data_IF_784548932715
#
_entry.id   IF_784548932715
#
_cell.length_a   1.000
_cell.length_b   1.000
_cell.length_c   1.000
_cell.angle_alpha   90.00
_cell.angle_beta   90.00
_cell.angle_gamma   90.00
#
_symmetry.space_group_name_H-M   'P 1'
#
loop_
_entity.id
_entity.type
_entity.pdbx_description
1 polymer ?
#
# COMPACT_ATOMS: atom_id res chain seq x y z
N UNK A 1 -17.20 -27.84 -17.58
CA UNK A 1 -16.84 -26.85 -16.80
C UNK A 1 -15.72 -25.64 -17.47
N UNK A 2 -16.46 -25.05 -18.23
CA UNK A 2 -15.09 -23.91 -18.37
C UNK A 2 -14.71 -23.17 -17.27
N UNK A 3 -13.50 -23.07 -17.00
CA UNK A 3 -12.60 -22.88 -16.10
C UNK A 3 -13.02 -21.20 -15.75
N UNK A 4 -13.49 -20.17 -14.96
CA UNK A 4 -13.64 -19.21 -14.57
C UNK A 4 -12.46 -18.24 -15.25
N UNK A 5 -12.87 -17.28 -16.11
CA UNK A 5 -11.82 -16.48 -16.50
C UNK A 5 -11.38 -15.42 -15.85
N UNK A 6 -11.56 -15.08 -14.30
CA UNK A 6 -11.10 -14.39 -13.69
C UNK A 6 -9.96 -14.35 -13.66
N UNK A 7 -9.21 -13.10 -14.51
CA UNK A 7 -7.70 -12.32 -14.29
C UNK A 7 -7.36 -11.74 -13.25
N UNK A 8 -6.64 -11.88 -12.09
CA UNK A 8 -6.92 -10.87 -11.26
C UNK A 8 -6.06 -9.24 -12.20
N UNK A 9 -6.26 -8.28 -11.85
CA UNK A 9 -6.00 -7.29 -12.20
C UNK A 9 -4.44 -7.03 -12.21
N UNK A 10 -3.20 -7.34 -13.00
CA UNK A 10 -1.44 -6.87 -12.22
C UNK A 10 -1.42 -6.06 -11.20
N UNK A 11 -0.73 -6.09 -10.26
CA UNK A 11 -0.22 -5.71 -9.02
C UNK A 11 0.71 -4.85 -9.74
N UNK A 12 0.27 -3.67 -9.12
CA UNK A 12 1.72 -2.28 -9.96
C UNK A 12 3.06 -2.49 -9.08
N UNK A 13 4.08 -2.96 -10.52
CA UNK A 13 5.33 -2.91 -10.59
C UNK A 13 5.96 -1.63 -9.50
N UNK A 14 5.03 -0.86 -9.99
CA UNK A 14 5.79 0.81 -9.06
C UNK A 14 5.67 0.57 -7.65
N UNK A 15 4.48 0.23 -6.87
CA UNK A 15 4.48 -0.14 -5.34
C UNK A 15 5.42 -1.48 -5.34
N UNK A 16 6.07 -2.28 -5.79
CA UNK A 16 6.67 -3.56 -5.35
C UNK A 16 8.39 -2.57 -5.48
N UNK A 17 8.55 -2.08 -6.85
CA UNK A 17 9.86 -1.12 -6.82
C UNK A 17 9.73 0.04 -6.09
N UNK A 18 8.71 0.51 -5.14
CA UNK A 18 9.09 1.43 -4.38
C UNK A 18 9.33 0.87 -3.18
N UNK A 19 8.88 -0.59 -3.12
CA UNK A 19 9.16 -1.19 -1.54
C UNK A 19 10.21 -1.92 -1.83
N UNK A 20 11.14 -1.84 -2.64
CA UNK A 20 12.36 -2.46 -2.96
C UNK A 20 12.98 -1.07 -2.90
N UNK A 21 13.23 -0.47 -2.95
CA UNK A 21 14.01 1.65 -3.34
C UNK A 21 14.11 1.15 -1.63
N UNK A 22 12.88 1.52 -0.81
CA UNK A 22 12.63 1.73 0.46
C UNK A 22 13.13 0.47 1.15
N UNK A 23 13.73 -0.33 0.93
CA UNK A 23 14.51 -1.26 1.55
C UNK A 23 16.66 -1.14 1.16
N UNK A 24 16.66 -0.43 0.54
CA UNK A 24 18.19 0.08 -0.20
C UNK A 24 18.97 1.73 0.47
N UNK A 25 19.85 1.18 1.55
CA UNK A 25 20.52 1.94 2.18
C UNK A 25 20.77 2.88 1.31
N UNK A 26 21.10 2.63 0.11
CA UNK A 26 21.68 4.21 -1.29
C UNK A 26 20.78 4.49 -1.86
N UNK A 27 19.25 4.15 -1.52
CA UNK A 27 18.31 4.77 -2.14
C UNK A 27 18.39 6.25 -2.04
N UNK A 28 18.36 7.02 -2.80
CA UNK A 28 18.02 8.39 -2.55
C UNK A 28 16.42 9.04 -2.43
N UNK A 29 15.53 10.03 -1.58
CA UNK A 29 15.20 11.52 -1.93
C UNK A 29 14.23 11.12 -3.20
N UNK A 30 15.16 11.82 -3.78
CA UNK A 30 15.23 11.47 -5.79
C UNK A 30 14.58 10.55 -6.11
N UNK A 31 14.99 9.39 -6.49
CA UNK A 31 14.65 8.28 -6.95
C UNK A 31 13.51 7.82 -6.33
N UNK A 32 12.75 7.53 -5.28
CA UNK A 32 11.62 8.01 -4.69
C UNK A 32 11.19 8.94 -5.24
N UNK A 33 11.26 9.93 -5.24
CA UNK A 33 10.08 10.99 -6.12
C UNK A 33 10.00 10.88 -7.23
N UNK A 34 10.94 10.01 -8.24
CA UNK A 34 11.02 10.29 -9.53
C UNK A 34 10.08 9.20 -9.76
N UNK A 35 10.09 7.93 -8.71
CA UNK A 35 8.90 6.89 -8.95
C UNK A 35 7.73 7.43 -8.78
N UNK A 36 7.49 8.22 -8.04
CA UNK A 36 6.10 8.55 -7.55
C UNK A 36 5.39 9.28 -8.55
N UNK A 37 6.53 10.37 -8.92
CA UNK A 37 5.48 11.09 -10.15
C UNK A 37 4.58 10.03 -11.41
N UNK A 38 5.56 8.96 -11.44
CA UNK A 38 4.49 7.76 -12.43
C UNK A 38 3.36 7.79 -12.30
N UNK A 39 3.07 7.46 -11.20
CA UNK A 39 1.55 7.34 -10.70
C UNK A 39 0.92 8.57 -9.68
N UNK A 40 0.74 9.98 -10.36
CA UNK A 40 0.21 11.09 -9.60
C UNK A 40 -1.02 10.56 -8.76
N UNK A 41 -1.79 10.37 -8.87
CA UNK A 41 -3.26 9.68 -8.08
C UNK A 41 -3.00 9.25 -6.73
N UNK A 42 -1.53 8.12 -7.11
CA UNK A 42 -1.83 6.99 -5.81
C UNK A 42 -0.31 8.25 -4.66
N UNK A 43 0.54 8.78 -5.18
CA UNK A 43 1.56 9.75 -4.97
C UNK A 43 0.64 11.15 -4.05
N UNK A 44 -0.71 11.01 -4.26
CA UNK A 44 -1.73 12.36 -3.75
C UNK A 44 -2.35 11.60 -2.55
N UNK A 45 -2.29 10.73 -2.55
CA UNK A 45 -2.53 9.71 -1.04
C UNK A 45 -1.45 9.85 0.09
N UNK A 46 -0.01 9.94 -1.10
CA UNK A 46 1.13 10.13 0.43
C UNK A 46 0.95 11.64 1.01
N UNK A 47 0.60 12.60 0.11
CA UNK A 47 0.85 13.47 0.34
C UNK A 47 -0.32 13.96 1.60
N UNK A 48 -1.71 13.66 1.38
CA UNK A 48 -2.90 13.48 2.20
C UNK A 48 -1.71 12.63 3.60
N UNK A 49 -1.35 11.61 3.40
CA UNK A 49 -1.23 11.01 4.94
C UNK A 49 0.11 11.92 5.56
N UNK A 50 0.99 12.33 4.96
CA UNK A 50 2.25 13.18 5.28
C UNK A 50 1.83 14.87 6.00
N UNK A 51 0.13 15.05 5.24
CA UNK A 51 -0.49 16.15 5.94
C UNK A 51 -0.96 15.68 7.43
N UNK A 52 -1.46 14.59 7.70
CA UNK A 52 -2.32 14.06 9.03
C UNK A 52 -1.54 14.69 10.17
N UNK A 53 -2.59 14.82 11.21
CA UNK A 53 -2.03 14.78 12.74
C UNK A 53 -0.94 13.83 13.06
N UNK A 54 -1.32 12.84 12.40
CA UNK A 54 -0.40 11.79 13.29
C UNK A 54 1.22 12.13 13.03
N UNK A 55 1.15 12.41 11.11
CA UNK A 55 2.86 12.72 11.04
C UNK A 55 3.34 14.28 11.25
N UNK A 56 2.35 15.42 11.22
CA UNK A 56 2.31 16.83 11.37
C UNK A 56 2.14 17.61 12.47
N UNK A 57 2.81 18.17 12.84
CA UNK A 57 2.68 18.95 14.07
C UNK A 57 2.99 20.54 13.03
N UNK A 58 1.91 20.79 12.30
CA UNK A 58 1.31 21.88 11.99
C UNK A 58 2.18 22.69 10.97
N UNK A 59 3.24 21.85 9.93
CA UNK A 59 3.80 22.10 9.56
C UNK A 59 3.34 21.79 7.84
N UNK A 60 2.80 22.70 6.96
CA UNK A 60 2.15 22.12 5.39
C UNK A 60 3.10 21.25 4.39
N UNK A 61 2.94 20.52 4.19
CA UNK A 61 3.44 19.26 2.80
C UNK A 61 2.68 19.47 1.85
N UNK A 62 3.90 19.98 0.70
CA UNK A 62 2.99 20.41 -0.66
C UNK A 62 3.56 19.62 -1.65
N UNK A 63 4.92 18.98 -1.16
CA UNK A 63 5.65 18.33 -2.27
C UNK A 63 5.84 16.95 -1.82
N UNK A 64 6.23 15.99 -2.60
CA UNK A 64 6.81 14.70 -3.03
C UNK A 64 7.81 14.46 -2.00
N UNK A 65 8.69 14.87 -2.17
CA UNK A 65 10.10 15.39 -1.76
C UNK A 65 9.88 15.99 -0.54
N UNK A 66 9.19 16.74 0.22
CA UNK A 66 8.59 17.35 1.59
C UNK A 66 8.46 16.03 2.44
N UNK A 67 7.12 15.57 1.75
CA UNK A 67 6.71 13.93 2.28
C UNK A 67 7.22 13.21 2.89
N UNK A 68 8.56 12.70 1.51
CA UNK A 68 9.40 11.73 2.35
C UNK A 68 10.45 12.18 3.01
N UNK A 69 11.25 13.14 3.07
CA UNK A 69 11.75 13.62 4.44
C UNK A 69 10.96 13.90 5.57
N UNK A 70 9.90 13.69 5.88
CA UNK A 70 8.53 13.87 6.75
C UNK A 70 8.57 12.52 7.30
N UNK A 71 8.04 11.31 6.29
CA UNK A 71 7.90 9.81 6.60
C UNK A 71 8.51 9.19 6.58
N UNK A 72 10.02 9.64 5.69
CA UNK A 72 10.74 8.45 5.90
C UNK A 72 10.73 7.63 4.98
N UNK A 73 11.34 7.04 3.97
CA UNK A 73 11.25 6.03 2.29
C UNK A 73 10.19 4.93 3.05
N UNK A 74 10.46 4.49 4.19
CA UNK A 74 10.09 2.82 4.36
C UNK A 74 8.04 3.22 4.38
N UNK A 75 8.02 4.07 5.53
CA UNK A 75 6.88 4.37 6.07
C UNK A 75 5.74 5.18 4.80
N UNK A 76 6.12 6.28 3.71
CA UNK A 76 6.18 6.57 2.60
C UNK A 76 5.72 5.27 1.53
N UNK A 77 6.34 4.04 2.08
CA UNK A 77 6.00 2.96 0.97
C UNK A 77 4.75 2.17 1.05
N UNK A 78 4.71 2.00 2.55
CA UNK A 78 3.59 1.72 3.09
C UNK A 78 2.57 2.15 2.69
N UNK A 79 1.76 3.45 2.94
CA UNK A 79 1.49 4.56 2.44
C UNK A 79 0.72 3.99 0.75
N UNK A 80 1.52 4.46 0.12
CA UNK A 80 1.91 4.27 -0.81
C UNK A 80 1.22 3.00 -1.46
N UNK A 81 1.54 1.53 -0.95
CA UNK A 81 1.34 0.24 -1.10
C UNK A 81 -0.70 0.24 -0.89
N UNK A 82 -0.79 0.32 0.65
CA UNK A 82 -1.73 0.43 0.81
C UNK A 82 -3.08 1.05 0.41
N UNK A 83 -2.85 2.42 -0.69
CA UNK A 83 -3.27 3.15 -1.84
C UNK A 83 -3.42 2.68 -2.69
N UNK A 84 -2.76 1.34 -3.16
CA UNK A 84 -2.46 0.56 -4.49
C UNK A 84 -3.27 -0.37 -4.42
N UNK A 85 -3.39 -1.17 -2.69
CA UNK A 85 -4.65 -1.98 -2.68
C UNK A 85 -5.76 -1.67 -2.60
N UNK A 86 -6.10 -0.55 -2.27
CA UNK A 86 -7.48 -0.09 -1.75
C UNK A 86 -7.84 0.66 -3.63
N UNK A 87 -7.09 1.05 -4.58
CA UNK A 87 -7.50 1.43 -5.56
C UNK A 87 -7.55 0.18 -6.80
N UNK A 88 -6.70 -0.57 -6.48
CA UNK A 88 -6.37 -1.72 -7.72
C UNK A 88 -7.23 -3.64 -7.49
N UNK A 89 -7.07 -3.68 -6.00
CA UNK A 89 -7.37 -4.85 -5.77
C UNK A 89 -8.70 -4.90 -4.58
N UNK A 90 -8.93 -4.12 -3.88
CA UNK A 90 -10.09 -4.29 -2.89
C UNK A 90 -11.43 -3.41 -3.67
N UNK A 91 -11.50 -3.52 -4.68
CA UNK A 91 -13.26 -3.11 -4.88
C UNK A 91 -13.85 -4.12 -5.99
N UNK A 92 -14.93 -4.18 -5.57
CA UNK A 92 -15.76 -4.94 -6.49
C UNK A 92 -17.21 -4.55 -6.33
N UNK A 93 -18.19 -4.52 -7.06
CA UNK A 93 -19.40 -3.53 -7.61
C UNK A 93 -20.36 -4.31 -6.83
N UNK A 94 -21.05 -3.75 -5.46
CA UNK A 94 -22.22 -4.90 -5.04
C UNK A 94 -21.93 -5.51 -3.97
N UNK A 95 -20.48 -5.40 -3.57
CA UNK A 95 -19.26 -5.69 -2.38
C UNK A 95 -18.66 -4.86 -1.66
N UNK A 96 -19.31 -3.34 -1.97
CA UNK A 96 -18.28 -2.61 -1.40
C UNK A 96 -17.89 -2.59 0.09
N UNK A 97 -18.99 -2.66 1.26
CA UNK A 97 -18.92 -3.14 2.52
C UNK A 97 -17.95 -4.44 3.19
N UNK A 98 -17.95 -5.40 2.24
CA UNK A 98 -16.81 -6.51 2.32
C UNK A 98 -15.95 -6.15 2.17
N UNK A 99 -15.34 -5.30 0.65
CA UNK A 99 -14.41 -5.28 0.12
C UNK A 99 -13.67 -3.98 1.30
N UNK A 100 -14.76 -3.36 1.78
CA UNK A 100 -13.94 -2.26 3.07
C UNK A 100 -13.34 -3.08 4.44
N UNK A 101 -14.33 -4.04 4.82
CA UNK A 101 -13.95 -4.69 5.65
C UNK A 101 -12.61 -5.49 5.59
N UNK A 102 -12.50 -6.36 4.28
CA UNK A 102 -11.32 -6.65 4.13
C UNK A 102 -10.37 -6.00 4.12
N UNK A 103 -10.12 -4.86 3.27
CA UNK A 103 -9.45 -3.97 3.75
C UNK A 103 -8.88 -3.33 4.65
N UNK A 104 -9.78 -3.11 5.75
CA UNK A 104 -9.13 -2.74 6.76
C UNK A 104 -8.41 -3.70 7.37
N UNK A 105 -9.26 -5.20 7.44
CA UNK A 105 -8.10 -6.55 8.58
C UNK A 105 -6.80 -6.48 7.71
N UNK A 106 -6.72 -6.47 6.41
CA UNK A 106 -5.79 -6.86 5.65
C UNK A 106 -4.52 -5.23 6.50
N UNK A 107 -5.09 -3.80 6.51
CA UNK A 107 -4.18 -2.94 7.01
C UNK A 107 -3.99 -3.30 8.19
N UNK A 108 -4.67 -3.62 8.71
CA UNK A 108 -4.34 -3.99 10.47
C UNK A 108 -3.26 -4.84 10.31
N UNK A 109 -3.41 -6.00 9.93
CA UNK A 109 -2.73 -7.15 10.13
C UNK A 109 -1.48 -7.12 9.68
N UNK A 110 -1.35 -5.81 8.51
CA UNK A 110 -0.08 -5.72 7.88
C UNK A 110 0.43 -4.72 9.20
N UNK A 111 0.46 -3.96 9.48
CA UNK A 111 0.88 -2.81 10.60
C UNK A 111 1.25 -3.84 12.07
N UNK A 112 -0.01 -5.03 12.40
CA UNK A 112 0.48 -5.63 13.76
C UNK A 112 2.14 -6.59 13.64
N UNK A 113 1.52 -7.65 12.05
CA UNK A 113 2.66 -8.14 11.43
C UNK A 113 4.62 -7.52 11.63
N UNK A 114 4.47 -6.31 11.34
CA UNK A 114 5.23 -4.96 11.04
C UNK A 114 5.77 -5.16 12.82
N UNK A 115 4.81 -4.85 13.67
CA UNK A 115 5.32 -4.37 15.05
C UNK A 115 5.65 -5.58 15.74
N UNK A 116 5.25 -6.69 15.83
CA UNK A 116 5.84 -8.02 16.15
C UNK A 116 7.27 -8.24 16.09
N UNK A 117 7.21 -8.19 14.42
CA UNK A 117 8.81 -8.77 13.73
C UNK A 117 9.71 -7.40 14.43
N UNK A 118 9.19 -6.41 14.48
CA UNK A 118 10.24 -5.29 14.73
C UNK A 118 10.57 -5.19 16.50
N UNK A 119 9.63 -5.67 17.43
CA UNK A 119 9.37 -6.14 18.61
C UNK A 119 10.90 -7.40 18.64
N UNK A 120 10.47 -8.31 18.13
CA UNK A 120 11.24 -9.35 18.06
C UNK A 120 12.94 -9.42 17.62
N UNK A 121 13.15 -8.32 16.32
CA UNK A 121 14.43 -7.70 16.09
C UNK A 121 14.36 -8.39 15.14
N UNK A 122 13.59 -8.77 14.34
CA UNK A 122 13.48 -9.53 12.76
C UNK A 122 12.88 -8.49 11.73
N UNK A 123 13.46 -8.96 10.09
CA UNK A 123 12.55 -8.04 9.36
C UNK A 123 11.51 -7.81 9.22
N UNK A 124 10.91 -6.97 9.26
CA UNK A 124 9.73 -6.47 10.23
C UNK A 124 9.03 -6.00 8.66
N UNK A 125 9.66 -5.84 7.27
CA UNK A 125 8.79 -4.94 5.70
C UNK A 125 8.21 -6.64 4.96
N UNK A 126 8.72 -7.72 5.23
CA UNK A 126 8.01 -8.68 4.18
C UNK A 126 6.84 -9.36 5.49
N UNK A 127 6.65 -8.87 6.72
CA UNK A 127 5.45 -8.87 7.26
C UNK A 127 4.10 -8.23 7.38
N UNK A 128 4.81 -6.91 6.95
CA UNK A 128 3.89 -5.84 6.49
C UNK A 128 3.54 -6.61 4.96
N UNK A 129 3.95 -6.43 4.19
CA UNK A 129 3.31 -6.90 2.73
C UNK A 129 2.46 -8.28 3.03
N UNK A 130 3.02 -9.12 3.45
CA UNK A 130 2.53 -10.66 3.98
C UNK A 130 1.56 -10.17 4.31
N UNK A 131 0.91 -9.10 5.56
CA UNK A 131 -0.17 -9.33 6.33
C UNK A 131 -0.91 -8.35 4.77
N UNK A 132 -0.64 -7.51 4.42
CA UNK A 132 -1.50 -6.71 3.78
C UNK A 132 -2.00 -7.29 2.37
N UNK A 133 -1.88 -8.28 2.25
CA UNK A 133 -2.17 -9.14 1.07
C UNK A 133 -2.43 -10.64 1.57
N UNK A 134 -2.52 -11.08 2.86
CA UNK A 134 -3.05 -12.19 2.96
C UNK A 134 -4.23 -12.80 2.70
N UNK A 135 -5.45 -11.71 2.75
CA UNK A 135 -6.73 -11.99 2.21
C UNK A 135 -6.98 -11.52 0.95
N UNK A 136 -6.19 -11.45 -0.32
CA UNK A 136 -6.33 -10.85 -1.57
C UNK A 136 -7.14 -11.71 -2.34
N UNK A 137 -7.22 -13.24 -2.04
CA UNK A 137 -7.48 -14.27 -2.18
C UNK A 137 -9.04 -14.60 -1.92
N UNK A 138 -9.32 -13.64 -0.98
CA UNK A 138 -10.56 -13.47 -1.04
C UNK A 138 -11.55 -12.64 -1.58
N UNK A 139 -10.68 -11.11 -1.82
CA UNK A 139 -10.88 -10.07 -2.65
C UNK A 139 -11.35 -10.34 -3.77
N UNK A 140 -10.39 -11.43 -4.56
CA UNK A 140 -10.50 -12.15 -5.71
C UNK A 140 -11.78 -12.77 -6.22
N UNK A 141 -12.45 -13.51 -5.28
CA UNK A 141 -13.69 -13.85 -5.15
C UNK A 141 -14.69 -13.47 -5.16
N UNK A 142 -14.70 -12.28 -4.56
CA UNK A 142 -15.42 -11.35 -4.33
C UNK A 142 -15.92 -10.83 -6.24
N UNK A 143 -14.50 -10.19 -6.36
CA UNK A 143 -15.02 -9.91 -8.27
C UNK A 143 -14.95 -10.89 -9.07
N UNK A 144 -14.60 -12.20 -8.73
CA UNK A 144 -15.18 -13.25 -9.29
C UNK A 144 -16.82 -13.46 -9.60
N UNK A 145 -17.40 -13.48 -8.38
CA UNK A 145 -18.82 -13.42 -8.11
C UNK A 145 -19.59 -12.05 -8.93
N UNK A 146 -19.10 -11.82 -8.63
CA UNK A 146 -19.54 -10.11 -9.13
C UNK A 146 -19.49 -10.47 -11.18
N UNK A 147 -18.65 -10.59 -11.31
CA UNK A 147 -18.94 -11.25 -12.84
C UNK A 147 -19.92 -12.46 -13.36
N UNK A 148 -20.12 -12.88 -12.79
CA UNK A 148 -21.26 -13.67 -12.70
C UNK A 148 -22.82 -13.75 -12.39
#
# INVERSE_FOLDING_TARGET
MASPKYVPPPFPSTALELATLARNPGTTTRTVCELLETEPLLASTVLNAAQSTYYGRGVQVETIEQAVVRLGATKLSDVFMEATVKTKLFQSKGFESEMMALRHHSIATAHIARLFCEYLGIPSQRAFLAGLLHDVGTAACFVAIQEH
#
